data_IF_627091633740
#
_entry.id   IF_627091633740
#
_cell.length_a   1.000
_cell.length_b   1.000
_cell.length_c   1.000
_cell.angle_alpha   90.00
_cell.angle_beta   90.00
_cell.angle_gamma   90.00
#
_symmetry.space_group_name_H-M   'P 1'
#
loop_
_entity.id
_entity.type
_entity.pdbx_description
1 polymer ?
#
# COMPACT_ATOMS: atom_id res chain seq x y z
N UNK A 1 -16.93 -13.36 17.67
CA UNK A 1 -16.06 -12.46 18.55
C UNK A 1 -15.39 -14.13 19.12
N UNK A 2 -14.09 -14.45 18.87
CA UNK A 2 -12.92 -15.11 18.96
C UNK A 2 -13.07 -14.48 20.29
N UNK A 3 -13.28 -15.65 21.15
CA UNK A 3 -12.35 -15.08 23.09
C UNK A 3 -11.16 -15.61 22.49
N UNK A 4 -10.23 -14.51 22.54
CA UNK A 4 -9.18 -14.45 22.84
C UNK A 4 -8.77 -15.14 24.15
N UNK A 5 -8.48 -16.32 24.82
CA UNK A 5 -8.07 -17.06 25.59
C UNK A 5 -7.43 -15.87 26.35
N UNK A 6 -7.56 -15.68 27.81
CA UNK A 6 -6.04 -14.93 28.85
C UNK A 6 -4.83 -15.10 28.68
N UNK A 7 -4.27 -14.30 27.91
CA UNK A 7 -2.94 -13.99 28.13
C UNK A 7 -2.57 -14.57 29.37
N UNK A 8 -3.03 -15.73 30.25
CA UNK A 8 -1.97 -16.33 31.33
C UNK A 8 -1.33 -17.45 30.73
N UNK A 9 0.14 -17.31 30.70
CA UNK A 9 1.10 -17.91 31.40
C UNK A 9 2.38 -17.32 30.95
N UNK A 10 3.03 -16.77 31.89
CA UNK A 10 4.22 -16.45 32.09
C UNK A 10 4.93 -15.55 30.54
N UNK A 11 4.41 -14.52 30.29
CA UNK A 11 4.75 -13.39 28.82
C UNK A 11 5.25 -13.87 27.63
N UNK A 12 4.70 -15.18 27.90
CA UNK A 12 4.69 -15.86 26.56
C UNK A 12 4.17 -15.56 25.37
N UNK A 13 2.96 -14.74 25.51
CA UNK A 13 2.48 -13.87 24.64
C UNK A 13 3.44 -12.85 23.29
N UNK A 14 4.53 -12.83 23.76
CA UNK A 14 5.69 -12.19 22.77
C UNK A 14 6.07 -12.93 21.27
N UNK A 15 6.09 -14.22 22.39
CA UNK A 15 6.69 -15.15 21.09
C UNK A 15 5.90 -15.57 19.70
N UNK A 16 4.45 -14.59 19.73
CA UNK A 16 3.71 -15.31 19.42
C UNK A 16 3.07 -13.52 18.63
N UNK A 17 4.62 -12.69 18.93
CA UNK A 17 4.28 -11.22 18.35
C UNK A 17 5.06 -11.30 16.84
N UNK A 18 4.34 -10.90 15.98
CA UNK A 18 5.02 -10.98 14.61
C UNK A 18 7.22 -10.34 14.63
N UNK A 19 7.86 -10.90 14.17
CA UNK A 19 9.18 -10.20 14.53
C UNK A 19 9.93 -8.85 14.16
N UNK A 20 9.32 -8.32 13.33
CA UNK A 20 9.20 -7.00 12.80
C UNK A 20 7.94 -5.67 13.66
N UNK A 21 7.65 -6.30 14.42
CA UNK A 21 6.59 -5.76 15.85
C UNK A 21 6.86 -6.01 17.06
N UNK A 22 8.29 -6.86 17.77
CA UNK A 22 8.24 -7.53 18.66
C UNK A 22 9.02 -6.17 19.59
N UNK A 23 10.05 -5.50 19.02
CA UNK A 23 10.62 -4.31 19.43
C UNK A 23 9.75 -3.53 20.37
N UNK A 24 8.85 -2.81 19.32
CA UNK A 24 8.30 -2.16 19.40
C UNK A 24 7.10 -3.25 20.70
N UNK A 25 6.69 -3.47 21.05
CA UNK A 25 5.97 -4.55 21.76
C UNK A 25 6.49 -4.59 23.22
N UNK A 26 8.06 -5.07 22.86
CA UNK A 26 8.77 -5.13 23.97
C UNK A 26 9.04 -3.91 25.33
N UNK A 27 9.28 -2.62 24.11
CA UNK A 27 9.63 -1.33 25.02
C UNK A 27 8.07 -1.06 25.44
N UNK A 28 7.07 -0.90 24.85
CA UNK A 28 5.89 -0.45 25.57
C UNK A 28 5.74 -1.11 26.91
N UNK A 29 5.65 -2.52 26.57
CA UNK A 29 5.57 -3.48 27.80
C UNK A 29 6.57 -2.67 28.65
N UNK A 30 7.67 -2.87 28.93
CA UNK A 30 8.73 -2.13 29.39
C UNK A 30 8.16 -0.75 30.43
N UNK A 31 7.83 -0.33 29.36
CA UNK A 31 7.53 1.43 29.94
C UNK A 31 6.21 0.98 31.13
N UNK A 32 5.19 0.59 30.95
CA UNK A 32 4.31 0.00 31.55
C UNK A 32 4.75 -0.73 32.86
N UNK A 33 5.66 -1.45 32.60
CA UNK A 33 6.12 -2.62 33.93
C UNK A 33 7.16 -1.11 34.98
N UNK A 34 7.93 -0.44 34.32
CA UNK A 34 8.97 0.74 34.94
C UNK A 34 7.92 1.75 35.26
N UNK A 35 6.73 1.80 35.26
CA UNK A 35 5.40 3.26 35.59
C UNK A 35 6.30 4.30 34.26
N UNK A 36 7.14 3.99 33.76
CA UNK A 36 6.71 5.41 33.08
C UNK A 36 5.85 5.41 31.93
N UNK A 37 4.70 4.86 31.78
CA UNK A 37 3.53 4.95 31.24
C UNK A 37 2.77 4.52 32.31
N UNK A 38 1.25 4.91 32.37
CA UNK A 38 0.29 4.01 33.00
C UNK A 38 -0.87 3.51 32.44
N UNK A 39 -0.58 2.97 31.37
CA UNK A 39 -1.19 2.29 30.33
C UNK A 39 -0.29 1.95 28.85
N UNK A 40 -0.47 0.20 28.92
CA UNK A 40 -0.27 -0.20 27.76
C UNK A 40 -1.05 -0.18 26.40
N UNK A 41 -0.73 0.51 25.38
CA UNK A 41 -1.44 0.48 23.96
C UNK A 41 -0.59 0.47 23.05
N UNK A 42 -0.55 -0.87 21.95
CA UNK A 42 0.15 -1.05 21.36
C UNK A 42 -0.90 -2.00 20.15
N UNK A 43 -0.61 -1.45 18.42
CA UNK A 43 -1.17 -2.86 17.48
C UNK A 43 0.17 -3.38 16.98
N UNK A 44 0.10 -4.44 17.11
CA UNK A 44 0.93 -5.13 16.72
C UNK A 44 0.30 -6.69 15.66
N UNK A 45 1.17 -7.65 15.08
CA UNK A 45 0.37 -8.99 14.57
C UNK A 45 0.74 -10.30 15.49
N UNK A 46 -0.17 -10.60 15.54
CA UNK A 46 -0.01 -11.82 16.45
C UNK A 46 -0.42 -12.81 15.43
N UNK A 47 0.20 -14.22 15.73
CA UNK A 47 0.23 -15.45 15.27
C UNK A 47 -0.74 -15.96 15.97
N UNK A 48 -2.14 -16.35 15.30
CA UNK A 48 -2.94 -17.47 15.25
C UNK A 48 -2.60 -18.67 15.19
N UNK A 49 -3.37 -18.96 15.58
CA UNK A 49 -3.18 -21.26 15.94
C UNK A 49 -3.13 -21.47 14.58
N UNK A 50 -4.28 -21.16 13.86
CA UNK A 50 -3.90 -21.76 11.79
C UNK A 50 -3.02 -20.81 11.74
N UNK A 51 -2.04 -20.49 11.82
CA UNK A 51 -0.79 -20.00 11.37
C UNK A 51 -0.77 -18.30 10.87
N UNK A 52 -2.06 -18.05 10.53
CA UNK A 52 -2.35 -16.40 9.90
C UNK A 52 -1.80 -15.40 11.32
N UNK A 53 -1.47 -14.24 10.65
CA UNK A 53 -1.20 -12.94 11.25
C UNK A 53 -1.93 -12.70 11.10
N UNK A 54 -2.30 -12.05 12.45
CA UNK A 54 -3.63 -11.36 12.77
C UNK A 54 -2.94 -9.69 13.23
N UNK A 55 -3.69 -8.39 12.90
CA UNK A 55 -3.46 -7.10 13.86
C UNK A 55 -4.70 -7.34 15.24
N UNK A 56 -3.36 -7.02 16.19
CA UNK A 56 -4.29 -6.94 17.12
C UNK A 56 -4.24 -5.48 17.72
N UNK A 57 -4.99 -4.68 18.34
CA UNK A 57 -4.77 -4.04 19.63
C UNK A 57 -4.93 -4.34 20.82
N UNK A 58 -3.82 -3.95 21.67
CA UNK A 58 -3.65 -4.45 22.66
C UNK A 58 -4.36 -3.21 23.75
N UNK A 59 -4.80 -3.35 24.67
CA UNK A 59 -4.92 -2.28 26.07
C UNK A 59 -4.75 -2.85 27.33
N UNK A 60 -3.92 -2.36 28.32
CA UNK A 60 -3.62 -3.45 29.32
C UNK A 60 -3.20 -2.22 30.32
N UNK A 61 -3.61 -2.08 31.64
CA UNK A 61 -3.20 -1.43 32.87
C UNK A 61 -2.50 -2.46 33.84
N UNK A 62 -1.78 -2.12 34.99
CA UNK A 62 -1.36 -2.83 35.75
C UNK A 62 -2.08 -2.87 36.95
N UNK A 63 -2.82 -3.97 37.29
CA UNK A 63 -4.28 -4.09 38.20
C UNK A 63 -3.67 -4.39 39.56
N UNK A 64 -2.18 -4.94 39.62
CA UNK A 64 -1.90 -5.03 41.20
C UNK A 64 -0.50 -4.67 41.75
N UNK A 65 0.33 -4.07 42.31
CA UNK A 65 1.53 -3.79 42.67
C UNK A 65 1.91 -4.39 44.29
N UNK A 66 2.86 -4.77 44.27
CA UNK A 66 3.38 -5.39 45.47
C UNK A 66 3.44 -3.78 46.09
N UNK A 67 3.89 -4.21 47.65
CA UNK A 67 4.03 -2.63 48.72
C UNK A 67 5.48 -2.47 48.66
N UNK A 68 6.55 -3.03 47.84
CA UNK A 68 7.65 -2.66 47.25
C UNK A 68 7.66 -1.81 45.50
N UNK A 69 6.37 -1.84 45.25
CA UNK A 69 6.30 -1.15 44.03
C UNK A 69 6.01 -1.89 42.76
N UNK A 70 6.52 -3.38 43.02
CA UNK A 70 6.95 -4.63 41.80
C UNK A 70 5.70 -4.30 41.26
N UNK A 71 5.87 -4.41 40.18
CA UNK A 71 3.82 -5.10 39.21
C UNK A 71 4.06 -6.66 39.63
N UNK A 72 2.82 -6.42 40.07
CA UNK A 72 2.78 -8.31 40.51
C UNK A 72 1.52 -8.55 39.44
N UNK A 73 0.45 -7.99 38.66
CA UNK A 73 -0.54 -8.22 37.92
C UNK A 73 -0.87 -7.16 36.77
N UNK A 74 -0.78 -7.61 35.72
CA UNK A 74 -1.15 -6.46 33.99
C UNK A 74 -2.82 -7.17 33.60
N UNK A 75 -3.50 -6.22 33.66
CA UNK A 75 -4.88 -6.80 32.83
C UNK A 75 -5.05 -6.12 31.50
N UNK A 76 -5.75 -6.78 30.44
CA UNK A 76 -5.58 -6.54 29.75
C UNK A 76 -6.85 -7.05 28.45
N UNK A 77 -6.82 -6.16 27.46
CA UNK A 77 -8.03 -6.77 26.40
C UNK A 77 -7.69 -6.35 24.68
N UNK A 78 -7.97 -7.91 24.19
CA UNK A 78 -7.18 -7.54 23.08
C UNK A 78 -8.59 -7.62 21.90
N UNK A 79 -8.15 -6.73 20.95
CA UNK A 79 -9.36 -6.54 20.09
C UNK A 79 -8.31 -6.86 18.86
N UNK A 80 -9.25 -7.69 17.72
CA UNK A 80 -9.29 -7.79 16.89
C UNK A 80 -9.60 -6.50 15.63
N UNK A 81 -8.41 -5.96 15.24
CA UNK A 81 -7.96 -4.70 14.00
C UNK A 81 -8.09 -5.26 12.82
N UNK A 82 -8.31 -6.39 12.07
CA UNK A 82 -7.41 -6.70 10.93
C UNK A 82 -8.25 -5.96 9.66
N UNK A 83 -9.78 -6.24 9.73
CA UNK A 83 -10.54 -5.72 9.21
C UNK A 83 -10.27 -4.07 9.11
N UNK A 84 -10.47 -3.34 10.21
CA UNK A 84 -10.20 -2.39 9.97
C UNK A 84 -8.48 -1.33 9.42
N UNK A 85 -7.79 -2.89 9.47
CA UNK A 85 -6.08 -2.35 8.40
C UNK A 85 -6.71 -2.79 7.15
N UNK A 86 -7.42 -3.74 6.68
CA UNK A 86 -7.31 -4.20 5.63
C UNK A 86 -8.31 -3.13 4.57
N UNK A 87 -9.31 -1.83 5.93
CA UNK A 87 -9.81 -0.95 5.11
C UNK A 87 -9.05 0.01 4.92
N UNK A 88 -8.55 0.24 6.03
CA UNK A 88 -7.08 1.59 5.95
C UNK A 88 -6.17 1.11 4.55
N UNK A 89 -5.63 0.07 4.14
CA UNK A 89 -5.08 -0.43 3.14
C UNK A 89 -5.85 -0.09 1.80
N UNK A 90 -7.08 -0.85 1.52
CA UNK A 90 -7.96 -0.62 1.16
C UNK A 90 -8.28 1.05 0.37
N UNK A 91 -8.44 2.06 1.24
CA UNK A 91 -8.12 3.62 1.19
C UNK A 91 -6.97 3.74 0.05
N UNK A 92 -5.99 3.55 1.09
CA UNK A 92 -4.59 3.87 0.71
C UNK A 92 -4.52 3.33 -0.29
N UNK A 93 -4.67 2.46 -0.97
CA UNK A 93 -4.71 1.72 -2.16
C UNK A 93 -5.67 2.46 -3.37
N UNK A 94 -6.72 2.75 -2.80
CA UNK A 94 -7.93 3.36 -3.60
C UNK A 94 -7.34 4.92 -4.02
N UNK A 95 -7.04 5.62 -3.15
CA UNK A 95 -6.22 6.79 -3.29
C UNK A 95 -4.96 7.27 -4.27
N UNK A 96 -4.61 5.74 -4.68
CA UNK A 96 -3.43 5.95 -5.90
C UNK A 96 -3.32 5.41 -6.61
N UNK A 97 -4.16 4.20 -6.41
CA UNK A 97 -4.55 3.48 -7.57
C UNK A 97 -5.99 3.11 -8.55
N UNK A 98 -5.81 2.89 -9.93
CA UNK A 98 -7.87 2.43 -10.20
C UNK A 98 -7.39 0.71 -9.80
N UNK A 99 -9.10 1.00 -9.09
CA UNK A 99 -9.23 -0.40 -8.81
C UNK A 99 -9.63 -1.56 -9.50
N UNK A 100 -9.72 -1.40 -11.05
CA UNK A 100 -9.52 -2.13 -12.17
C UNK A 100 -8.76 -2.94 -12.58
N UNK A 101 -7.37 -2.15 -12.70
CA UNK A 101 -6.22 -2.40 -13.46
C UNK A 101 -5.32 -2.76 -12.66
N UNK A 102 -5.32 -1.99 -11.89
CA UNK A 102 -4.44 -2.02 -10.40
C UNK A 102 -3.40 -0.64 -10.75
N UNK A 103 -3.10 -0.20 -11.81
CA UNK A 103 -2.24 1.25 -12.12
C UNK A 103 -2.59 2.26 -11.30
N UNK A 104 -1.08 2.83 -11.20
CA UNK A 104 -1.42 4.53 -10.77
C UNK A 104 -2.84 5.10 -11.12
N UNK A 105 -3.38 5.93 -10.31
CA UNK A 105 -4.34 6.93 -11.03
C UNK A 105 -4.08 7.93 -10.80
N UNK A 106 -5.12 9.06 -11.34
CA UNK A 106 -4.84 10.50 -11.45
C UNK A 106 -4.11 11.14 -10.24
N UNK A 107 -4.40 10.79 -8.73
CA UNK A 107 -3.93 11.71 -7.99
C UNK A 107 -2.28 11.01 -8.07
N UNK A 108 -2.12 10.00 -7.98
CA UNK A 108 -0.29 9.25 -8.14
C UNK A 108 0.12 9.43 -9.12
N UNK A 109 -0.46 9.80 -10.33
CA UNK A 109 0.11 10.22 -11.75
C UNK A 109 0.81 11.87 -11.50
N UNK A 110 -0.36 12.37 -11.15
CA UNK A 110 -0.15 13.99 -10.22
C UNK A 110 1.18 14.03 -9.57
N UNK A 111 1.33 13.58 -8.24
CA UNK A 111 2.68 13.22 -7.62
C UNK A 111 4.09 13.00 -8.27
N UNK A 112 4.13 11.34 -9.33
CA UNK A 112 5.06 11.69 -9.94
C UNK A 112 5.50 12.16 -11.30
N UNK A 113 4.13 13.22 -11.86
CA UNK A 113 4.81 14.21 -13.01
C UNK A 113 5.56 15.53 -12.07
N UNK A 114 4.65 15.79 -10.93
CA UNK A 114 5.89 16.41 -10.47
C UNK A 114 6.99 16.60 -9.70
N UNK A 115 7.36 15.18 -9.06
CA UNK A 115 8.89 14.72 -8.85
C UNK A 115 9.48 14.34 -10.31
N UNK A 116 8.92 14.27 -11.66
CA UNK A 116 10.10 13.81 -12.73
C UNK A 116 10.16 15.84 -13.34
N UNK A 117 9.53 16.70 -13.08
CA UNK A 117 9.29 17.99 -13.14
C UNK A 117 10.43 18.37 -12.16
N UNK A 118 10.87 18.26 -11.55
CA UNK A 118 11.53 18.47 -9.82
C UNK A 118 13.22 17.80 -10.43
N UNK A 119 13.20 17.13 -10.84
CA UNK A 119 13.85 16.00 -11.32
C UNK A 119 14.71 15.93 -12.79
N UNK A 120 13.84 16.59 -13.69
CA UNK A 120 14.14 17.13 -14.92
C UNK A 120 15.29 18.42 -14.81
N UNK A 121 14.31 19.31 -13.67
CA UNK A 121 15.14 20.75 -13.78
C UNK A 121 16.57 20.90 -12.96
N UNK A 122 17.04 19.79 -12.15
CA UNK A 122 18.11 19.52 -11.62
C UNK A 122 18.91 18.77 -12.52
N UNK A 123 18.82 18.28 -13.13
CA UNK A 123 19.62 17.15 -13.71
C UNK A 123 19.77 18.21 -15.49
N UNK A 124 19.03 19.21 -16.12
CA UNK A 124 18.52 19.86 -17.38
C UNK A 124 18.14 18.38 -18.61
N UNK A 125 17.51 17.96 -18.13
CA UNK A 125 16.91 16.87 -18.82
C UNK A 125 15.52 17.15 -18.87
N UNK A 126 14.60 16.46 -20.08
CA UNK A 126 13.35 16.22 -20.16
C UNK A 126 12.62 15.27 -19.93
N UNK A 127 11.37 15.18 -19.76
CA UNK A 127 10.18 14.35 -19.56
C UNK A 127 9.31 14.35 -20.66
N UNK A 128 8.56 13.08 -20.89
CA UNK A 128 7.30 13.01 -22.09
C UNK A 128 6.11 12.69 -20.88
N UNK A 129 5.10 13.09 -21.06
CA UNK A 129 4.06 12.60 -20.88
C UNK A 129 2.96 12.43 -22.08
N UNK A 130 2.55 11.18 -22.57
CA UNK A 130 1.66 10.75 -23.56
C UNK A 130 0.83 10.31 -23.23
N UNK A 131 -0.56 10.59 -24.03
CA UNK A 131 -1.87 10.30 -23.60
C UNK A 131 -2.04 8.99 -24.33
N UNK A 132 -3.31 8.60 -24.07
CA UNK A 132 -3.43 7.18 -24.84
C UNK A 132 -4.68 6.68 -24.76
N UNK A 133 -5.51 6.53 -25.95
CA UNK A 133 -6.91 6.42 -25.90
C UNK A 133 -7.05 5.01 -26.65
N UNK A 134 -7.89 3.87 -26.15
CA UNK A 134 -8.19 2.21 -26.52
C UNK A 134 -9.19 3.04 -28.16
N UNK A 135 -8.91 2.62 -29.12
CA UNK A 135 -9.63 2.97 -30.36
C UNK A 135 -10.62 1.45 -30.32
N UNK A 136 -11.74 1.95 -30.32
CA UNK A 136 -13.10 1.22 -30.57
C UNK A 136 -13.34 0.54 -29.08
N UNK A 137 -13.14 0.75 -28.26
CA UNK A 137 -13.77 0.35 -26.96
C UNK A 137 -14.87 0.22 -26.68
N UNK A 138 -15.82 1.16 -26.83
CA UNK A 138 -16.73 1.52 -26.91
C UNK A 138 -17.72 0.49 -27.56
N UNK A 139 -17.46 0.02 -28.47
CA UNK A 139 -18.06 -1.19 -29.85
C UNK A 139 -17.96 -2.24 -28.80
N UNK A 140 -16.60 -2.68 -28.17
CA UNK A 140 -16.68 -3.70 -27.49
C UNK A 140 -17.51 -3.81 -26.45
N UNK A 141 -18.17 -2.90 -25.35
CA UNK A 141 -18.38 -2.65 -24.55
C UNK A 141 -20.20 -2.85 -25.21
N UNK A 142 -20.57 -2.53 -26.26
CA UNK A 142 -21.17 -2.43 -26.76
C UNK A 142 -22.20 -3.74 -27.48
N UNK A 143 -21.16 -4.44 -28.05
CA UNK A 143 -21.64 -5.62 -28.54
C UNK A 143 -21.19 -6.93 -27.50
N UNK A 144 -20.53 -6.79 -26.48
CA UNK A 144 -19.66 -8.00 -25.51
C UNK A 144 -20.32 -7.80 -24.16
N UNK A 145 -20.55 -6.48 -23.24
CA UNK A 145 -20.86 -6.33 -22.19
C UNK A 145 -19.57 -5.12 -21.82
N UNK A 146 -19.87 -4.82 -20.32
CA UNK A 146 -19.13 -4.13 -19.65
C UNK A 146 -17.75 -5.09 -19.12
N UNK A 147 -18.45 -6.28 -18.85
CA UNK A 147 -17.11 -6.92 -18.54
C UNK A 147 -16.15 -7.80 -19.54
N UNK A 148 -17.06 -7.62 -20.73
CA UNK A 148 -15.70 -7.63 -21.66
C UNK A 148 -15.03 -6.32 -22.07
N UNK A 149 -15.24 -5.74 -21.91
CA UNK A 149 -14.84 -4.28 -21.90
C UNK A 149 -13.01 -4.56 -21.24
N UNK A 150 -14.10 -4.53 -19.80
CA UNK A 150 -12.91 -4.88 -18.22
C UNK A 150 -11.78 -5.89 -18.60
N UNK A 151 -12.14 -6.89 -18.96
CA UNK A 151 -11.26 -7.89 -19.31
C UNK A 151 -10.28 -7.58 -20.40
N UNK A 152 -10.61 -6.27 -21.65
CA UNK A 152 -10.14 -5.96 -22.59
C UNK A 152 -8.62 -5.21 -22.01
N UNK A 153 -9.04 -3.95 -21.21
CA UNK A 153 -8.60 -2.88 -20.35
C UNK A 153 -7.73 -4.11 -19.75
N UNK A 154 -8.05 -4.92 -18.81
CA UNK A 154 -6.96 -5.38 -18.11
C UNK A 154 -6.06 -5.99 -18.69
N UNK A 155 -5.97 -6.89 -19.78
CA UNK A 155 -4.98 -7.28 -20.96
C UNK A 155 -4.32 -6.29 -21.55
N UNK A 156 -4.74 -5.23 -22.37
CA UNK A 156 -3.89 -3.91 -22.57
C UNK A 156 -2.93 -3.32 -21.75
N UNK A 157 -3.53 -3.30 -20.87
CA UNK A 157 -2.85 -2.52 -19.54
C UNK A 157 -1.61 -3.30 -18.63
N UNK A 158 -1.75 -4.55 -18.77
CA UNK A 158 -0.69 -5.66 -18.41
C UNK A 158 0.03 -5.52 -19.79
N UNK A 159 -0.12 -6.11 -20.74
CA UNK A 159 0.98 -5.95 -21.85
C UNK A 159 2.03 -4.49 -22.39
N UNK A 160 1.02 -3.30 -21.55
CA UNK A 160 1.87 -2.03 -21.81
C UNK A 160 2.35 -1.76 -21.02
N UNK A 161 2.44 -2.84 -19.39
CA UNK A 161 3.19 -2.47 -18.63
C UNK A 161 4.09 -2.76 -18.70
N UNK A 162 4.31 -4.24 -19.56
CA UNK A 162 5.21 -4.85 -19.89
C UNK A 162 6.58 -4.53 -20.82
N UNK A 163 6.30 -3.25 -21.26
CA UNK A 163 6.82 -2.77 -22.49
C UNK A 163 7.54 -1.80 -21.93
N UNK A 164 7.55 -1.28 -20.58
CA UNK A 164 8.03 -0.06 -20.18
C UNK A 164 9.29 -0.66 -18.67
N UNK A 165 9.61 0.49 -19.10
CA UNK A 165 10.95 0.33 -17.78
C UNK A 165 10.24 0.66 -16.91
N UNK A 166 11.13 0.57 -15.63
CA UNK A 166 10.62 0.58 -14.49
C UNK A 166 10.55 1.79 -14.10
N UNK A 167 11.30 2.90 -14.29
CA UNK A 167 10.80 3.88 -14.15
C UNK A 167 10.01 5.06 -14.34
N UNK A 168 9.19 4.19 -15.59
CA UNK A 168 8.19 4.78 -16.49
C UNK A 168 6.87 4.55 -15.85
N UNK A 169 5.89 5.50 -15.76
CA UNK A 169 4.77 5.52 -15.35
C UNK A 169 3.89 5.30 -16.14
N UNK A 170 2.69 3.84 -16.40
CA UNK A 170 1.55 3.73 -16.97
C UNK A 170 0.27 4.23 -15.86
N UNK A 171 -0.43 5.13 -16.05
CA UNK A 171 -1.38 5.20 -15.48
C UNK A 171 -2.68 5.50 -16.25
N UNK A 172 -3.34 5.06 -15.30
CA UNK A 172 -4.94 5.28 -16.25
C UNK A 172 -6.57 6.39 -15.53
N UNK A 173 -6.99 7.20 -15.96
CA UNK A 173 -7.66 8.29 -15.87
C UNK A 173 -8.81 8.12 -15.69
N UNK A 174 -9.24 7.06 -16.77
CA UNK A 174 -10.69 7.02 -16.49
C UNK A 174 -11.24 6.11 -17.62
N UNK A 175 -12.09 5.63 -17.55
CA UNK A 175 -12.60 4.74 -19.08
C UNK A 175 -11.74 4.01 -19.84
N UNK A 176 -11.15 4.40 -20.90
CA UNK A 176 -10.04 3.90 -22.02
C UNK A 176 -8.76 4.91 -21.99
N UNK A 177 -8.83 6.09 -20.98
CA UNK A 177 -7.88 7.01 -21.19
C UNK A 177 -6.72 6.43 -20.56
N UNK A 178 -5.46 6.01 -21.20
CA UNK A 178 -4.76 5.75 -20.49
C UNK A 178 -3.40 6.88 -20.24
N UNK A 179 -2.29 7.24 -19.24
CA UNK A 179 -1.38 8.08 -20.04
C UNK A 179 0.30 7.13 -19.62
N UNK A 180 0.90 7.91 -19.98
CA UNK A 180 2.07 7.18 -19.77
C UNK A 180 2.89 8.20 -19.35
N UNK A 181 3.87 8.35 -18.49
CA UNK A 181 4.99 9.48 -17.96
C UNK A 181 6.27 8.72 -18.27
N UNK A 182 7.38 9.20 -18.94
CA UNK A 182 8.44 9.16 -18.80
C UNK A 182 9.26 10.26 -18.28
N UNK A 183 9.75 9.92 -16.99
CA UNK A 183 10.10 10.69 -16.09
C UNK A 183 11.95 11.72 -16.72
N UNK A 184 12.47 10.63 -17.64
CA UNK A 184 13.68 11.10 -18.41
C UNK A 184 13.14 10.37 -19.83
N UNK A 185 13.31 11.30 -20.84
CA UNK A 185 13.19 11.17 -21.87
C UNK A 185 14.23 11.53 -22.86
N UNK A 186 15.13 12.38 -22.21
CA UNK A 186 16.06 12.86 -23.09
C UNK A 186 16.58 14.33 -22.52
N UNK A 187 17.73 14.79 -23.22
CA UNK A 187 18.34 16.08 -23.00
C UNK A 187 17.91 17.06 -23.91
N UNK A 188 17.27 16.50 -25.02
CA UNK A 188 16.52 17.79 -25.96
C UNK A 188 15.10 17.38 -26.31
N UNK A 189 14.42 18.17 -27.26
CA UNK A 189 13.17 18.10 -27.59
C UNK A 189 12.73 16.99 -28.43
N UNK A 190 14.12 16.47 -29.09
CA UNK A 190 14.12 15.80 -30.67
C UNK A 190 14.17 14.14 -30.00
N UNK A 191 14.87 14.12 -28.74
CA UNK A 191 15.20 12.76 -27.70
C UNK A 191 13.71 12.38 -27.22
N UNK A 192 13.19 13.30 -26.65
CA UNK A 192 12.42 13.08 -25.81
C UNK A 192 11.00 12.69 -26.60
N UNK A 193 10.76 13.67 -28.16
CA UNK A 193 9.72 12.72 -28.68
C UNK A 193 10.01 11.24 -29.53
N UNK A 194 11.61 11.44 -29.90
CA UNK A 194 11.78 9.53 -30.16
C UNK A 194 11.53 8.70 -29.40
N UNK A 195 12.16 8.49 -27.34
CA UNK A 195 11.32 8.49 -26.72
C UNK A 195 10.20 7.92 -26.82
N UNK A 196 9.17 8.92 -26.73
CA UNK A 196 7.67 8.68 -27.00
C UNK A 196 7.27 7.97 -28.19
N UNK A 197 7.62 8.49 -29.22
CA UNK A 197 7.58 7.30 -30.29
C UNK A 197 7.93 5.93 -30.46
N UNK A 198 9.20 5.80 -29.31
CA UNK A 198 9.48 4.04 -29.50
C UNK A 198 8.21 3.85 -28.18
N UNK A 199 8.07 4.45 -27.32
CA UNK A 199 6.72 3.17 -26.98
C UNK A 199 5.83 3.42 -27.49
N UNK A 200 4.78 4.44 -28.28
CA UNK A 200 3.78 3.93 -28.83
C UNK A 200 4.13 2.95 -29.80
N UNK A 201 5.67 2.50 -30.55
CA UNK A 201 5.50 1.70 -31.21
C UNK A 201 5.52 0.59 -30.89
N UNK A 202 5.69 0.11 -29.67
CA UNK A 202 5.84 -0.91 -28.65
C UNK A 202 4.26 -1.40 -28.74
N UNK A 203 3.50 -0.51 -28.39
CA UNK A 203 1.54 -0.66 -28.37
C UNK A 203 1.14 -1.14 -30.39
N UNK A 204 2.05 -1.10 -30.75
CA UNK A 204 0.94 -1.48 -31.99
C UNK A 204 1.48 -3.13 -32.13
#
# INVERSE_FOLDING_TARGET
VERFGPLSNEGRWLERVHPDDLPMAQDTMLALLRGTEQRYRAEFRLRMRSGAWHWLLAYAAVAERAPNGRVLRVSGVLMDINERKRAEERLRAAATTDALTGLPNRSLLADRVGQALASCRRRRRLGALIFLDLDHFKRVNDSHGHAAGDALLCEVTRRLRDTLRVDDTLARMGGDELMVLLPDAGASPDEAERAAREVVRKLR
#
